data_IF_813275731662
#
_entry.id   IF_813275731662
#
_cell.length_a   1.000
_cell.length_b   1.000
_cell.length_c   1.000
_cell.angle_alpha   90.00
_cell.angle_beta   90.00
_cell.angle_gamma   90.00
#
_symmetry.space_group_name_H-M   'P 1'
#
loop_
_entity.id
_entity.type
_entity.pdbx_description
1 polymer ?
#
# COMPACT_ATOMS: atom_id res chain seq x y z
N UNK A 1 -28.51 37.09 -1.72
CA UNK A 1 -27.37 36.02 -0.73
C UNK A 1 -27.44 35.74 -2.22
N UNK A 2 -26.34 35.45 -2.21
CA UNK A 2 -25.63 34.61 -3.62
C UNK A 2 -25.73 33.24 -3.58
N UNK A 3 -26.03 31.82 -3.38
CA UNK A 3 -25.95 30.80 -3.34
C UNK A 3 -23.94 30.64 -4.21
N UNK A 4 -23.62 30.40 -3.37
CA UNK A 4 -21.77 30.08 -3.40
C UNK A 4 -22.08 28.08 -4.38
N UNK A 5 -21.42 28.99 -5.58
CA UNK A 5 -21.58 27.62 -6.76
C UNK A 5 -20.21 26.55 -6.01
N UNK A 6 -20.53 25.58 -5.48
CA UNK A 6 -19.66 24.72 -5.14
C UNK A 6 -19.07 24.18 -6.60
N UNK A 7 -17.85 24.08 -6.76
CA UNK A 7 -17.35 23.48 -8.16
C UNK A 7 -17.89 22.09 -7.57
N UNK A 8 -18.24 21.25 -8.86
CA UNK A 8 -17.84 19.72 -8.39
C UNK A 8 -16.87 19.68 -9.16
N UNK A 9 -16.00 18.96 -7.86
CA UNK A 9 -14.71 18.39 -8.67
C UNK A 9 -15.08 16.65 -8.74
N UNK A 10 -14.20 16.84 -9.83
CA UNK A 10 -14.21 15.22 -10.10
C UNK A 10 -13.40 14.46 -9.73
N UNK A 11 -13.95 13.30 -9.23
CA UNK A 11 -12.83 12.59 -8.52
C UNK A 11 -13.33 10.57 -8.96
N UNK A 12 -12.00 10.29 -8.50
CA UNK A 12 -12.27 8.83 -8.69
C UNK A 12 -12.52 7.93 -7.75
N UNK A 13 -13.60 6.79 -7.71
CA UNK A 13 -14.00 6.32 -6.49
C UNK A 13 -13.72 4.60 -6.95
N UNK A 14 -13.01 3.75 -6.37
CA UNK A 14 -12.52 2.32 -6.50
C UNK A 14 -13.32 1.74 -5.68
N UNK A 15 -14.01 0.97 -5.57
CA UNK A 15 -14.95 0.11 -4.70
C UNK A 15 -14.15 -0.88 -4.83
N UNK A 16 -13.87 -1.69 -3.58
CA UNK A 16 -13.42 -3.51 -3.82
C UNK A 16 -13.46 -3.54 -2.20
N UNK A 17 -13.82 -4.97 -1.76
CA UNK A 17 -13.52 -5.47 -0.48
C UNK A 17 -12.22 -5.84 -0.12
N UNK A 18 -11.13 -6.09 -0.82
CA UNK A 18 -9.64 -6.34 -0.80
C UNK A 18 -9.14 -5.46 -0.64
N UNK A 19 -8.38 -5.58 0.65
CA UNK A 19 -7.46 -4.93 0.85
C UNK A 19 -6.19 -4.63 0.02
N UNK A 20 -6.10 -5.84 -0.97
CA UNK A 20 -4.61 -5.34 -1.96
C UNK A 20 -4.99 -4.20 -2.93
N UNK A 21 -6.53 -4.03 -3.22
CA UNK A 21 -6.54 -2.69 -3.87
C UNK A 21 -6.61 -1.33 -3.26
N UNK A 22 -6.83 -1.37 -1.37
CA UNK A 22 -6.12 -0.18 -1.12
C UNK A 22 -4.59 0.04 -1.37
N UNK A 23 -3.93 -0.86 -0.83
CA UNK A 23 -2.62 -0.61 -1.37
C UNK A 23 -1.99 -0.74 -2.57
N UNK A 24 -2.46 -1.13 -3.81
CA UNK A 24 -2.18 -0.45 -4.41
C UNK A 24 -2.52 0.79 -5.16
N UNK A 25 -3.60 1.68 -4.48
CA UNK A 25 -4.10 2.98 -4.86
C UNK A 25 -2.52 3.79 -3.70
N UNK A 26 -2.52 3.12 -2.88
CA UNK A 26 -1.49 4.15 -1.92
C UNK A 26 -0.50 4.49 -2.80
N UNK A 27 0.35 3.02 -3.37
CA UNK A 27 1.84 3.19 -4.01
C UNK A 27 1.46 4.06 -5.17
N UNK A 28 0.60 4.03 -6.04
CA UNK A 28 0.04 4.37 -7.59
C UNK A 28 -0.53 5.91 -7.59
N UNK A 29 -1.18 6.68 -5.97
CA UNK A 29 -1.57 7.61 -5.87
C UNK A 29 -1.09 8.69 -6.22
N UNK A 30 0.17 9.20 -6.46
CA UNK A 30 0.95 10.13 -7.50
C UNK A 30 0.97 10.13 -8.99
N UNK A 31 0.40 9.04 -9.78
CA UNK A 31 -0.01 8.62 -10.70
C UNK A 31 -1.46 9.36 -11.84
N UNK A 32 -2.10 9.43 -10.58
CA UNK A 32 -3.60 10.03 -10.76
C UNK A 32 -3.95 11.23 -10.00
N UNK A 33 -4.39 12.41 -11.20
CA UNK A 33 -4.32 13.38 -11.03
C UNK A 33 -5.80 14.10 -10.74
N UNK A 34 -6.06 13.33 -10.11
CA UNK A 34 -7.90 13.33 -9.67
C UNK A 34 -7.40 12.36 -7.91
N UNK A 35 -8.79 13.42 -7.20
CA UNK A 35 -8.96 12.93 -6.11
C UNK A 35 -9.40 11.42 -5.87
N UNK A 36 -8.83 10.54 -4.96
CA UNK A 36 -9.31 8.81 -5.28
C UNK A 36 -9.42 8.79 -3.77
N UNK A 37 -11.13 7.84 -4.09
CA UNK A 37 -11.55 7.51 -3.05
C UNK A 37 -11.19 6.03 -2.47
N UNK A 38 -11.01 5.16 -1.91
CA UNK A 38 -11.24 3.69 -1.92
C UNK A 38 -12.16 3.43 -0.79
N UNK A 39 -13.12 2.77 -1.40
CA UNK A 39 -14.14 2.34 -0.77
C UNK A 39 -14.86 1.13 -0.85
N UNK A 40 -14.69 0.09 0.53
CA UNK A 40 -14.55 -0.75 1.54
C UNK A 40 -15.80 -1.61 0.64
N UNK A 41 -16.24 -1.68 -0.14
CA UNK A 41 -17.65 -2.24 -0.58
C UNK A 41 -18.56 -3.33 0.96
N UNK A 42 -17.94 -2.92 2.03
CA UNK A 42 -18.58 -4.07 2.89
C UNK A 42 -19.97 -3.91 3.72
N UNK A 43 -20.49 -3.86 3.17
CA UNK A 43 -22.28 -4.08 3.73
C UNK A 43 -22.21 -2.58 4.58
N UNK A 44 -22.84 -2.72 5.49
CA UNK A 44 -23.20 -2.05 7.01
C UNK A 44 -21.91 -1.37 7.57
N UNK A 45 -21.15 -2.14 6.68
CA UNK A 45 -19.26 -1.63 7.30
C UNK A 45 -18.91 -0.80 6.36
N UNK A 46 -19.15 -0.48 5.30
CA UNK A 46 -18.46 0.29 4.33
C UNK A 46 -18.07 1.33 4.90
N UNK A 47 -16.71 1.97 4.75
CA UNK A 47 -15.79 2.81 4.43
C UNK A 47 -15.36 3.30 3.35
N UNK A 48 -15.26 4.86 3.53
CA UNK A 48 -14.97 5.75 2.21
C UNK A 48 -13.24 6.25 2.75
N UNK A 49 -12.12 5.41 2.06
CA UNK A 49 -11.24 6.28 2.72
C UNK A 49 -10.96 7.08 1.56
N UNK A 50 -10.48 8.41 1.99
CA UNK A 50 -9.48 9.63 0.89
C UNK A 50 -7.81 9.00 0.76
N UNK A 51 -7.28 8.17 -0.46
CA UNK A 51 -6.22 8.09 -0.65
C UNK A 51 -5.10 8.86 -0.69
N UNK A 52 -5.16 10.29 -0.63
CA UNK A 52 -4.43 11.05 -0.89
C UNK A 52 -4.21 12.20 0.30
N UNK A 53 -5.12 11.99 1.38
CA UNK A 53 -4.91 12.18 2.62
C UNK A 53 -4.00 11.07 3.19
N UNK A 54 -4.30 10.08 3.36
CA UNK A 54 -3.69 8.70 3.92
C UNK A 54 -2.05 8.94 3.00
N UNK A 55 -1.97 8.56 1.77
CA UNK A 55 -0.89 8.67 1.54
C UNK A 55 0.19 10.11 1.90
N UNK A 56 -0.68 11.40 2.11
CA UNK A 56 -0.14 12.44 2.57
C UNK A 56 0.82 11.95 3.90
N UNK A 57 0.48 11.05 4.90
CA UNK A 57 0.84 10.28 6.08
C UNK A 57 2.17 9.81 6.33
N UNK A 58 2.36 9.26 4.87
CA UNK A 58 3.33 8.14 4.57
C UNK A 58 4.84 9.10 3.93
N UNK A 59 5.59 8.28 4.06
CA UNK A 59 6.96 8.80 2.71
C UNK A 59 6.57 8.26 1.75
N UNK A 60 7.15 8.63 0.44
CA UNK A 60 6.86 7.85 -0.87
C UNK A 60 7.61 6.77 -0.90
N UNK A 61 9.21 6.72 -0.06
CA UNK A 61 10.06 5.22 -0.20
C UNK A 61 9.01 4.61 0.79
N UNK A 62 8.48 3.97 2.01
CA UNK A 62 7.05 3.55 2.23
C UNK A 62 5.93 3.15 1.39
N UNK A 63 5.28 3.78 0.75
CA UNK A 63 4.52 3.92 -0.48
C UNK A 63 4.84 2.90 -1.49
N UNK A 64 6.09 2.93 -1.82
CA UNK A 64 6.73 1.99 -3.11
C UNK A 64 6.97 0.81 -2.42
N UNK A 65 7.57 0.70 -1.61
CA UNK A 65 7.62 -0.15 -0.43
C UNK A 65 6.71 -1.36 0.00
N UNK A 66 5.45 -0.58 0.59
CA UNK A 66 4.12 -1.39 0.80
C UNK A 66 3.67 -2.46 -0.61
N UNK A 67 3.97 -2.30 -1.98
CA UNK A 67 3.46 -3.04 -2.79
C UNK A 67 4.09 -3.96 -2.95
N UNK A 68 6.32 -3.93 -2.78
CA UNK A 68 6.65 -4.87 -2.98
C UNK A 68 6.27 -6.16 -1.76
N UNK A 69 6.14 -5.52 -0.43
CA UNK A 69 5.50 -6.20 0.53
C UNK A 69 4.72 -7.03 0.26
N UNK A 70 3.18 -6.16 -0.04
CA UNK A 70 2.71 -6.64 -1.02
C UNK A 70 2.83 -7.77 -1.78
N UNK A 71 3.51 -8.01 -2.38
CA UNK A 71 3.70 -9.27 -3.39
C UNK A 71 4.81 -10.56 -2.53
N UNK A 72 5.67 -10.02 -1.66
CA UNK A 72 6.04 -10.62 -1.05
C UNK A 72 5.37 -11.32 0.04
N UNK A 73 4.38 -11.01 0.78
CA UNK A 73 3.51 -11.45 1.80
C UNK A 73 2.22 -12.56 1.09
N UNK A 74 1.83 -12.07 -0.15
CA UNK A 74 0.69 -12.55 -0.76
C UNK A 74 -0.31 -11.88 -0.25
N UNK A 75 -1.82 -12.17 -0.66
CA UNK A 75 -3.06 -11.74 -0.55
C UNK A 75 -3.76 -12.75 0.72
N UNK A 76 -4.40 -12.19 1.50
CA UNK A 76 -5.27 -12.89 2.21
C UNK A 76 -5.99 -14.21 2.43
N UNK A 77 -5.70 -14.74 1.06
CA UNK A 77 -6.52 -16.22 0.59
C UNK A 77 -4.93 -17.04 0.22
N UNK A 78 -3.89 -16.24 -0.24
CA UNK A 78 -2.78 -17.17 0.16
C UNK A 78 -1.80 -16.37 0.32
N UNK A 79 -1.78 -16.67 2.25
CA UNK A 79 -0.39 -16.02 3.15
C UNK A 79 0.72 -16.88 2.34
N UNK A 80 1.97 -16.12 2.11
CA UNK A 80 2.91 -17.34 1.70
C UNK A 80 3.45 -17.52 3.54
N UNK A 81 3.43 -17.03 4.49
CA UNK A 81 3.87 -17.21 6.13
C UNK A 81 2.70 -17.74 6.77
N UNK A 82 2.70 -19.02 7.39
CA UNK A 82 1.95 -19.65 8.03
C UNK A 82 1.85 -19.15 9.53
N UNK A 83 0.62 -18.38 10.13
CA UNK A 83 0.61 -17.70 11.31
C UNK A 83 0.95 -16.65 11.53
N UNK A 84 1.54 -15.85 10.40
CA UNK A 84 2.20 -14.79 10.33
C UNK A 84 1.45 -13.58 9.84
N UNK A 85 1.34 -12.54 10.78
CA UNK A 85 0.04 -11.77 10.03
C UNK A 85 0.95 -10.19 9.17
N UNK A 86 0.21 -9.83 8.17
CA UNK A 86 0.32 -8.74 7.47
C UNK A 86 0.88 -7.37 8.59
N UNK A 87 -0.16 -7.20 9.53
CA UNK A 87 0.40 -5.91 10.45
C UNK A 87 2.09 -6.41 10.77
N UNK A 88 2.39 -7.43 11.40
CA UNK A 88 3.25 -7.60 11.90
C UNK A 88 4.82 -6.98 10.78
N UNK A 89 4.65 -7.67 9.15
CA UNK A 89 5.71 -7.28 8.72
C UNK A 89 5.71 -5.82 7.97
N UNK A 90 4.06 -5.26 8.17
CA UNK A 90 4.33 -3.33 7.83
C UNK A 90 4.87 -3.15 8.74
N UNK A 91 4.62 -3.10 10.14
CA UNK A 91 5.29 -2.61 11.34
C UNK A 91 7.11 -2.87 10.97
N UNK A 92 7.58 -3.93 10.59
CA UNK A 92 9.21 -4.14 10.33
C UNK A 92 9.23 -3.07 9.47
N UNK A 93 8.47 -3.26 8.20
CA UNK A 93 8.90 -2.02 7.12
C UNK A 93 8.89 -0.48 7.54
N UNK A 94 7.33 -0.16 8.44
CA UNK A 94 7.64 1.06 9.20
C UNK A 94 8.86 1.54 9.56
N UNK A 95 9.50 0.50 10.41
CA UNK A 95 10.72 0.96 11.29
C UNK A 95 12.16 0.62 10.69
N UNK A 96 12.19 0.26 9.31
CA UNK A 96 13.02 0.04 8.76
C UNK A 96 13.69 0.12 7.12
N UNK A 97 14.39 1.43 7.17
CA UNK A 97 14.74 2.34 5.98
C UNK A 97 15.54 0.75 4.97
N UNK A 98 16.18 0.17 5.46
CA UNK A 98 16.79 -1.10 4.39
C UNK A 98 15.76 -1.93 3.80
N UNK A 99 14.71 -1.73 4.94
CA UNK A 99 13.68 -2.93 4.68
C UNK A 99 12.50 -1.93 3.25
N UNK A 100 12.29 -0.28 3.23
CA UNK A 100 12.46 -0.26 3.07
C UNK A 100 12.69 -0.20 1.41
N UNK A 101 14.34 0.32 1.38
CA UNK A 101 14.52 0.46 -0.17
C UNK A 101 14.60 -0.87 -1.15
N UNK A 102 15.08 -1.70 0.11
CA UNK A 102 15.10 -3.28 -0.99
C UNK A 102 13.42 -3.40 -1.01
N UNK A 103 12.39 -3.02 -0.38
CA UNK A 103 10.88 -3.63 -0.55
C UNK A 103 10.55 -2.58 -1.68
N UNK A 104 11.30 -1.30 -2.54
CA UNK A 104 11.15 -0.39 -3.00
C UNK A 104 11.37 -1.10 -4.33
N UNK A 105 12.29 -1.74 -4.61
CA UNK A 105 13.60 -1.93 -5.80
C UNK A 105 12.67 -3.73 -6.17
N UNK A 106 11.08 -4.05 -5.68
CA UNK A 106 10.49 -5.37 -5.82
C UNK A 106 9.63 -4.92 -6.93
N UNK A 107 9.78 -5.70 -7.88
CA UNK A 107 9.55 -5.59 -9.22
C UNK A 107 9.17 -4.11 -10.34
N UNK A 108 10.88 -4.16 -9.74
CA UNK A 108 11.47 -2.65 -10.89
C UNK A 108 12.44 -3.27 -11.09
N UNK A 109 12.77 -4.12 -10.58
CA UNK A 109 14.52 -5.08 -10.98
C UNK A 109 14.20 -6.54 -11.62
N UNK A 110 14.74 -6.92 -12.95
CA UNK A 110 14.49 -8.16 -13.62
C UNK A 110 15.71 -9.10 -12.97
N UNK A 111 16.40 -8.76 -12.23
CA UNK A 111 16.91 -9.88 -10.75
C UNK A 111 17.30 -9.07 -9.65
N UNK A 112 17.12 -9.70 -8.94
CA UNK A 112 16.87 -9.63 -6.85
C UNK A 112 18.87 -9.59 -6.55
N UNK A 113 19.40 -8.16 -6.58
CA UNK A 113 20.76 -8.59 -6.22
C UNK A 113 21.20 -9.09 -4.28
N UNK A 114 22.27 -9.80 -4.76
CA UNK A 114 22.41 -11.12 -3.70
C UNK A 114 22.14 -9.95 -1.81
N UNK A 115 22.70 -8.55 -1.73
CA UNK A 115 22.42 -7.39 -0.75
C UNK A 115 20.87 -8.01 -0.33
N UNK A 116 20.04 -7.20 -1.39
CA UNK A 116 18.52 -7.45 -1.29
C UNK A 116 17.87 -8.70 -0.41
N UNK A 117 18.68 -10.07 -1.29
CA UNK A 117 18.37 -11.20 -0.66
C UNK A 117 18.74 -11.80 0.80
N UNK A 118 19.83 -10.96 1.24
CA UNK A 118 20.03 -11.07 2.68
C UNK A 118 19.25 -10.20 3.50
N UNK A 119 19.01 -9.17 3.25
CA UNK A 119 17.64 -8.51 3.68
C UNK A 119 16.65 -9.00 4.27
N UNK A 120 16.01 -9.31 2.99
CA UNK A 120 14.72 -9.87 2.84
C UNK A 120 14.49 -11.56 3.82
N UNK A 121 16.03 -12.47 3.47
CA UNK A 121 16.00 -13.10 4.68
C UNK A 121 16.14 -12.85 5.99
N UNK A 122 16.67 -11.63 6.32
CA UNK A 122 16.86 -11.68 7.73
C UNK A 122 15.73 -10.59 7.94
N UNK A 123 14.85 -10.41 7.31
CA UNK A 123 13.28 -10.38 7.62
C UNK A 123 12.28 -11.48 7.98
N UNK A 124 12.68 -12.22 7.26
CA UNK A 124 11.77 -13.47 7.16
C UNK A 124 11.74 -14.31 8.46
N UNK A 125 13.36 -13.98 8.98
CA UNK A 125 13.54 -14.72 10.56
C UNK A 125 13.23 -14.54 11.50
N UNK A 126 13.07 -12.48 11.58
CA UNK A 126 12.27 -11.74 12.56
C UNK A 126 10.76 -11.81 12.42
N UNK A 127 9.89 -12.23 11.53
CA UNK A 127 8.69 -12.27 10.67
C UNK A 127 7.97 -13.64 11.99
#
# INVERSE_FOLDING_TARGET
MNASQQATTERVIVRSPDSGGLLLLLSFSDAISKPLIFDTSSGNNRRQLNINDLAATMSKQLRDAIIGLHAFTACDSTSCFAGKGKLKALKMLQGDPDLQDTFSSFGTLETTPGQDMQVVETFVCQL
#
